data_IF_796838522846
#
_entry.id   IF_796838522846
#
_cell.length_a   1.000
_cell.length_b   1.000
_cell.length_c   1.000
_cell.angle_alpha   90.00
_cell.angle_beta   90.00
_cell.angle_gamma   90.00
#
_symmetry.space_group_name_H-M   'P 1'
#
loop_
_entity.id
_entity.type
_entity.pdbx_description
1 polymer ?
#
# COMPACT_ATOMS: atom_id res chain seq x y z
N UNK A 1 62.21 24.21 13.60
CA UNK A 1 60.78 24.32 13.07
C UNK A 1 60.26 24.84 14.84
N UNK A 2 60.03 26.38 14.25
CA UNK A 2 59.62 27.35 15.68
C UNK A 2 58.49 27.14 16.52
N UNK A 3 58.17 26.68 17.24
CA UNK A 3 56.50 26.43 17.71
C UNK A 3 56.12 28.28 18.21
N UNK A 4 54.81 28.20 17.71
CA UNK A 4 54.24 29.96 18.01
C UNK A 4 53.62 30.13 19.54
N UNK A 5 54.46 30.63 20.01
CA UNK A 5 54.37 30.94 21.64
C UNK A 5 53.33 32.73 21.08
N UNK A 6 51.84 31.89 21.71
CA UNK A 6 51.36 33.70 21.77
C UNK A 6 51.63 34.87 22.67
N UNK A 7 52.11 36.13 21.59
CA UNK A 7 52.62 37.16 22.11
C UNK A 7 51.37 38.06 23.17
N UNK A 8 52.00 38.70 24.08
CA UNK A 8 51.57 39.61 25.29
C UNK A 8 50.80 39.71 26.25
N UNK A 9 51.38 37.78 26.78
CA UNK A 9 51.40 37.82 28.00
C UNK A 9 49.64 37.48 28.79
N UNK A 10 49.07 36.84 27.66
CA UNK A 10 47.48 36.51 27.50
C UNK A 10 47.16 34.85 27.35
N UNK A 11 47.44 34.09 28.55
CA UNK A 11 47.20 32.75 28.28
C UNK A 11 45.67 32.64 27.85
N UNK A 12 45.69 31.71 26.83
CA UNK A 12 44.20 30.86 26.53
C UNK A 12 43.71 30.64 27.40
N UNK A 13 42.21 30.78 27.75
CA UNK A 13 41.19 30.54 28.47
C UNK A 13 41.38 28.08 28.58
N UNK A 14 41.56 27.77 29.91
CA UNK A 14 41.41 26.66 30.09
C UNK A 14 39.86 26.34 29.82
N UNK A 15 39.44 25.80 28.53
CA UNK A 15 38.04 25.19 28.55
C UNK A 15 37.76 24.01 29.43
N UNK A 16 36.94 24.24 30.72
CA UNK A 16 36.74 22.57 31.63
C UNK A 16 35.49 22.11 30.13
N UNK A 17 35.54 20.85 29.99
CA UNK A 17 34.75 20.18 29.23
C UNK A 17 33.51 19.86 30.16
N UNK A 18 33.43 19.84 31.49
CA UNK A 18 32.64 19.16 32.22
C UNK A 18 31.38 20.04 32.73
N UNK A 19 30.83 20.55 31.49
CA UNK A 19 29.27 21.50 32.13
C UNK A 19 28.53 21.47 30.39
N UNK A 20 28.66 20.70 29.61
CA UNK A 20 27.56 20.58 28.65
C UNK A 20 26.53 19.56 28.74
N UNK A 21 25.58 19.60 29.54
CA UNK A 21 24.49 19.03 30.02
C UNK A 21 23.66 18.95 28.57
N UNK A 22 23.57 18.28 27.47
CA UNK A 22 22.98 18.16 25.97
C UNK A 22 21.85 17.69 26.78
N UNK A 23 20.24 19.21 27.19
CA UNK A 23 19.01 18.73 27.08
C UNK A 23 18.86 18.06 25.79
N UNK A 24 19.00 17.11 25.42
CA UNK A 24 18.37 16.21 24.25
C UNK A 24 16.62 15.71 24.65
N UNK A 25 15.83 17.05 24.82
CA UNK A 25 14.72 17.17 24.36
C UNK A 25 14.43 17.28 22.92
N UNK A 26 14.25 15.98 22.28
CA UNK A 26 13.90 15.99 20.94
C UNK A 26 12.59 16.65 20.70
N UNK A 27 12.10 17.61 20.30
CA UNK A 27 10.98 18.35 20.06
C UNK A 27 10.50 17.02 19.20
N UNK A 28 9.23 16.38 19.21
CA UNK A 28 8.47 15.55 18.48
C UNK A 28 8.39 16.17 17.01
N UNK A 29 8.97 16.60 16.19
CA UNK A 29 8.64 17.42 14.51
C UNK A 29 7.26 16.96 14.50
N UNK A 30 5.96 17.69 14.91
CA UNK A 30 5.14 17.13 14.73
C UNK A 30 4.64 17.39 13.15
N UNK A 31 5.22 16.35 12.52
CA UNK A 31 4.89 16.08 11.04
C UNK A 31 3.46 16.06 10.71
N UNK A 32 3.28 17.12 10.26
CA UNK A 32 1.55 17.63 9.46
C UNK A 32 2.02 17.13 8.14
N UNK A 33 0.88 15.64 8.48
CA UNK A 33 0.73 15.00 6.95
C UNK A 33 -0.50 15.36 6.59
N UNK A 34 -0.05 15.85 5.30
CA UNK A 34 -1.48 15.80 4.46
C UNK A 34 -1.88 14.40 4.29
N UNK A 35 -3.45 14.77 4.53
CA UNK A 35 -4.23 13.25 4.97
C UNK A 35 -5.06 13.49 3.50
N UNK A 36 -5.63 13.00 2.50
CA UNK A 36 -5.80 12.66 1.14
C UNK A 36 -7.52 11.60 1.69
N UNK A 37 -8.44 12.29 1.98
CA UNK A 37 -9.73 11.34 2.40
C UNK A 37 -10.39 11.14 0.64
N UNK A 38 -10.56 9.47 0.76
CA UNK A 38 -10.78 9.11 -0.57
C UNK A 38 -12.62 8.56 -0.27
N UNK A 39 -13.40 8.99 -0.64
CA UNK A 39 -14.77 8.35 -0.67
C UNK A 39 -14.41 6.81 -0.83
N UNK A 40 -15.63 5.98 -0.21
CA UNK A 40 -15.54 4.63 0.10
C UNK A 40 -16.58 3.98 -1.79
N UNK A 41 -17.11 4.66 -2.27
CA UNK A 41 -17.56 4.68 -3.36
C UNK A 41 -16.64 5.20 -4.92
N UNK A 42 -15.54 6.16 -4.49
CA UNK A 42 -14.74 6.09 -5.40
C UNK A 42 -13.06 5.15 -5.48
N UNK A 43 -13.16 4.26 -4.40
CA UNK A 43 -12.08 2.97 -4.13
C UNK A 43 -12.65 2.07 -5.20
N UNK A 44 -14.26 1.79 -4.52
CA UNK A 44 -14.53 0.56 -5.42
C UNK A 44 -14.56 0.59 -6.83
N UNK A 45 -15.11 1.90 -7.32
CA UNK A 45 -14.74 1.95 -8.84
C UNK A 45 -14.00 2.15 -9.20
N UNK A 46 -12.54 2.58 -8.69
CA UNK A 46 -11.95 2.41 -9.18
C UNK A 46 -10.82 1.05 -9.08
N UNK A 47 -11.14 0.24 -8.00
CA UNK A 47 -10.99 -1.00 -8.04
C UNK A 47 -11.76 -2.03 -9.20
N UNK A 48 -12.74 -1.74 -9.62
CA UNK A 48 -13.82 -2.15 -10.88
C UNK A 48 -13.02 -1.76 -11.89
N UNK A 49 -12.73 -0.59 -12.07
CA UNK A 49 -11.39 0.13 -13.52
C UNK A 49 -10.74 -1.09 -13.62
N UNK A 50 -9.81 -0.82 -12.63
CA UNK A 50 -8.82 -1.76 -12.57
C UNK A 50 -8.79 -2.85 -12.82
N UNK A 51 -9.65 -4.01 -12.46
CA UNK A 51 -9.98 -5.32 -13.19
C UNK A 51 -10.47 -5.32 -14.06
N UNK A 52 -10.99 -4.80 -14.82
CA UNK A 52 -11.88 -4.41 -16.03
C UNK A 52 -10.29 -4.07 -17.05
N UNK A 53 -9.71 -2.77 -16.73
CA UNK A 53 -8.07 -3.16 -17.59
C UNK A 53 -7.00 -4.35 -17.54
N UNK A 54 -7.30 -4.86 -16.47
CA UNK A 54 -6.28 -6.11 -16.77
C UNK A 54 -7.64 -6.87 -17.19
N UNK A 55 -8.28 -7.88 -16.88
CA UNK A 55 -9.23 -8.74 -17.31
C UNK A 55 -9.17 -8.09 -19.19
N UNK A 56 -8.87 -6.63 -19.73
CA UNK A 56 -9.14 -6.30 -21.30
C UNK A 56 -7.26 -6.63 -21.65
N UNK A 57 -6.58 -6.41 -21.06
CA UNK A 57 -4.89 -6.75 -21.18
C UNK A 57 -4.43 -7.89 -20.90
N UNK A 58 -5.84 -9.03 -20.35
CA UNK A 58 -5.48 -10.32 -20.32
C UNK A 58 -6.18 -11.27 -21.89
N UNK A 59 -4.90 -11.74 -22.52
CA UNK A 59 -5.25 -12.06 -24.40
C UNK A 59 -5.97 -13.65 -23.95
N UNK A 60 -6.26 -14.15 -22.84
CA UNK A 60 -7.20 -15.24 -22.67
C UNK A 60 -8.48 -15.13 -22.28
N UNK A 61 -9.44 -14.05 -22.51
CA UNK A 61 -10.43 -13.62 -21.79
C UNK A 61 -11.34 -13.57 -23.30
N UNK A 62 -12.36 -15.23 -23.60
CA UNK A 62 -13.32 -15.03 -24.12
C UNK A 62 -14.38 -14.57 -23.84
N UNK A 63 -14.15 -13.15 -24.53
CA UNK A 63 -15.75 -12.34 -23.96
C UNK A 63 -16.87 -13.76 -24.60
N UNK A 64 -17.20 -14.00 -25.57
CA UNK A 64 -18.32 -14.72 -25.90
C UNK A 64 -18.78 -15.91 -25.05
N UNK A 65 -17.89 -16.66 -23.58
CA UNK A 65 -17.67 -17.33 -22.98
C UNK A 65 -18.37 -16.89 -21.80
N UNK A 66 -17.71 -15.26 -21.82
CA UNK A 66 -18.34 -14.61 -20.77
C UNK A 66 -20.06 -14.50 -20.42
N UNK A 67 -20.37 -13.76 -21.94
CA UNK A 67 -21.54 -13.20 -21.81
C UNK A 67 -22.73 -14.24 -22.09
N UNK A 68 -22.32 -15.57 -22.29
CA UNK A 68 -23.18 -16.85 -22.27
C UNK A 68 -22.96 -16.98 -20.71
N UNK A 69 -22.15 -16.99 -20.07
CA UNK A 69 -22.13 -17.02 -18.39
C UNK A 69 -22.97 -16.09 -17.98
N UNK A 70 -23.16 -15.01 -18.44
CA UNK A 70 -23.81 -13.65 -18.02
C UNK A 70 -25.32 -13.69 -18.39
N UNK A 71 -25.63 -14.49 -19.33
CA UNK A 71 -27.06 -15.38 -19.81
C UNK A 71 -27.66 -16.32 -18.83
N UNK A 72 -27.00 -17.40 -18.44
CA UNK A 72 -26.88 -18.35 -17.58
C UNK A 72 -27.15 -17.70 -16.57
N UNK A 73 -26.49 -17.01 -15.78
CA UNK A 73 -26.74 -16.16 -14.34
C UNK A 73 -28.09 -15.36 -14.46
N UNK A 74 -28.49 -14.92 -15.34
CA UNK A 74 -29.91 -13.82 -15.23
C UNK A 74 -31.13 -14.66 -15.43
N UNK A 75 -30.99 -15.69 -16.30
CA UNK A 75 -32.03 -16.93 -16.60
C UNK A 75 -31.78 -17.70 -15.48
N UNK A 76 -31.69 -17.58 -14.23
CA UNK A 76 -31.63 -18.55 -13.41
C UNK A 76 -30.94 -20.05 -13.30
N UNK A 77 -30.37 -20.54 -14.37
CA UNK A 77 -30.24 -21.80 -15.02
C UNK A 77 -28.99 -22.10 -14.24
N UNK A 78 -28.20 -21.68 -13.01
CA UNK A 78 -27.15 -22.40 -11.98
C UNK A 78 -28.05 -22.14 -10.78
N UNK A 79 -28.96 -21.88 -10.64
CA UNK A 79 -29.80 -22.21 -9.35
C UNK A 79 -30.84 -23.52 -9.47
N UNK A 80 -31.18 -23.79 -10.60
CA UNK A 80 -31.76 -24.93 -10.82
C UNK A 80 -30.95 -26.60 -9.82
N UNK A 81 -32.24 -26.85 -9.22
CA UNK A 81 -31.62 -28.51 -8.25
C UNK A 81 -30.38 -28.98 -9.01
N UNK A 82 -30.47 -29.58 -10.61
CA UNK A 82 -30.31 -30.32 -11.60
C UNK A 82 -28.98 -29.77 -11.58
N UNK A 83 -28.53 -28.44 -12.07
CA UNK A 83 -27.17 -27.75 -12.59
C UNK A 83 -26.41 -27.93 -10.68
N UNK A 84 -27.01 -27.56 -9.72
CA UNK A 84 -26.09 -27.61 -8.73
C UNK A 84 -25.71 -28.72 -8.01
N UNK A 85 -26.69 -29.93 -8.76
CA UNK A 85 -26.34 -31.25 -7.54
C UNK A 85 -24.65 -31.67 -8.94
N UNK A 86 -25.07 -30.94 -10.02
CA UNK A 86 -23.76 -31.76 -11.53
C UNK A 86 -22.37 -31.08 -10.80
N UNK A 87 -22.77 -29.61 -10.59
CA UNK A 87 -21.54 -28.83 -9.99
C UNK A 87 -21.27 -29.50 -8.46
N UNK A 88 -21.88 -29.99 -8.00
CA UNK A 88 -21.26 -30.70 -6.72
C UNK A 88 -20.62 -32.02 -6.72
N UNK A 89 -20.93 -32.81 -7.55
CA UNK A 89 -20.90 -34.20 -8.07
C UNK A 89 -19.28 -33.67 -8.98
N UNK A 90 -19.12 -33.02 -10.09
CA UNK A 90 -17.73 -32.23 -10.26
C UNK A 90 -16.92 -31.58 -9.55
N UNK A 91 -17.13 -31.01 -8.46
CA UNK A 91 -16.18 -30.77 -7.56
C UNK A 91 -15.92 -31.67 -6.45
N UNK A 92 -16.53 -33.10 -6.08
CA UNK A 92 -16.28 -34.35 -5.78
C UNK A 92 -14.87 -34.84 -6.16
N UNK A 93 -15.25 -34.95 -7.72
CA UNK A 93 -14.50 -35.63 -8.59
C UNK A 93 -12.78 -34.82 -8.69
N UNK A 94 -12.87 -33.60 -8.96
CA UNK A 94 -11.72 -32.85 -8.42
C UNK A 94 -10.49 -32.65 -7.63
N UNK A 95 -11.02 -33.43 -6.38
CA UNK A 95 -10.60 -33.49 -5.00
C UNK A 95 -9.47 -34.65 -5.21
#
# INVERSE_FOLDING_TARGET
MSNIQGVGGVQPPEFSSSKIRRVQQSQEVNQISDQVQISPQSSKVAEIARVSELAKASPDIRVDVVEQAREKIASGEYLRPETTRQIAERILDSL
#
